data_IF_853549180031
#
_entry.id   IF_853549180031
#
_cell.length_a   1.000
_cell.length_b   1.000
_cell.length_c   1.000
_cell.angle_alpha   90.00
_cell.angle_beta   90.00
_cell.angle_gamma   90.00
#
_symmetry.space_group_name_H-M   'P 1'
#
loop_
_entity.id
_entity.type
_entity.pdbx_description
1 polymer ?
#
# COMPACT_ATOMS: atom_id res chain seq x y z
N UNK A 1 3.38 -29.54 24.59
CA UNK A 1 4.32 -29.32 23.39
C UNK A 1 3.41 -28.90 22.22
N UNK A 2 2.35 -28.82 22.10
CA UNK A 2 1.38 -29.00 20.52
C UNK A 2 1.17 -27.04 20.95
N UNK A 3 0.44 -26.61 22.18
CA UNK A 3 0.63 -25.22 22.74
C UNK A 3 2.00 -24.45 22.00
N UNK A 4 3.01 -24.93 22.39
CA UNK A 4 4.16 -24.24 21.98
C UNK A 4 5.02 -23.76 20.69
N UNK A 5 4.42 -25.00 19.69
CA UNK A 5 4.26 -25.36 18.39
C UNK A 5 3.57 -24.09 17.82
N UNK A 6 2.24 -24.05 18.60
CA UNK A 6 1.43 -22.96 17.64
C UNK A 6 1.49 -21.64 18.16
N UNK A 7 2.31 -21.20 19.02
CA UNK A 7 3.05 -19.90 19.29
C UNK A 7 4.09 -19.53 18.84
N UNK A 8 5.11 -20.63 18.07
CA UNK A 8 6.13 -20.41 17.31
C UNK A 8 5.43 -20.47 16.19
N UNK A 9 4.58 -20.70 15.04
CA UNK A 9 4.13 -20.55 13.85
C UNK A 9 3.56 -19.32 13.76
N UNK A 10 2.63 -18.58 14.69
CA UNK A 10 2.35 -17.44 14.81
C UNK A 10 3.10 -16.58 15.06
N UNK A 11 4.40 -16.26 15.29
CA UNK A 11 5.70 -15.32 16.03
C UNK A 11 6.03 -15.33 14.11
N UNK A 12 6.72 -16.53 13.55
CA UNK A 12 7.06 -16.55 12.52
C UNK A 12 6.00 -16.06 11.44
N UNK A 13 4.69 -16.24 11.31
CA UNK A 13 4.02 -15.78 9.95
C UNK A 13 3.66 -14.24 10.72
N UNK A 14 4.02 -13.48 11.71
CA UNK A 14 3.65 -12.26 11.95
C UNK A 14 5.09 -11.80 11.80
N UNK A 15 6.41 -11.87 11.88
CA UNK A 15 7.34 -11.52 11.47
C UNK A 15 7.41 -11.68 9.73
N UNK A 16 6.90 -12.65 8.78
CA UNK A 16 6.68 -12.63 7.18
C UNK A 16 6.02 -11.65 7.11
N UNK A 17 4.45 -11.25 7.68
CA UNK A 17 3.52 -10.76 7.20
C UNK A 17 4.17 -9.09 7.62
N UNK A 18 5.34 -8.70 8.43
CA UNK A 18 5.81 -7.36 8.59
C UNK A 18 6.82 -7.39 7.51
N UNK A 19 7.89 -8.29 7.32
CA UNK A 19 8.69 -7.77 6.22
C UNK A 19 8.32 -7.70 4.67
N UNK A 20 6.94 -8.71 4.58
CA UNK A 20 6.05 -8.06 3.08
C UNK A 20 5.29 -7.22 2.88
N UNK A 21 5.10 -6.31 4.00
CA UNK A 21 4.13 -5.34 4.33
C UNK A 21 5.69 -4.31 3.97
N UNK A 22 6.83 -4.36 4.89
CA UNK A 22 7.69 -2.93 4.30
C UNK A 22 7.85 -3.36 2.93
N UNK A 23 8.31 -4.44 2.10
CA UNK A 23 8.44 -4.73 0.56
C UNK A 23 7.60 -4.10 -0.22
N UNK A 24 6.31 -4.08 0.54
CA UNK A 24 4.98 -3.57 -0.42
C UNK A 24 5.39 -2.32 -0.63
N UNK A 25 6.05 -1.41 0.56
CA UNK A 25 6.13 -0.23 1.07
C UNK A 25 7.14 0.66 0.01
N UNK A 26 8.35 -0.23 0.24
CA UNK A 26 9.42 0.35 -0.39
C UNK A 26 9.45 0.94 -2.13
N UNK A 27 8.78 0.20 -3.09
CA UNK A 27 8.82 0.50 -4.41
C UNK A 27 7.89 1.79 -4.53
N UNK A 28 6.97 1.83 -3.70
CA UNK A 28 5.99 2.75 -3.63
C UNK A 28 6.81 4.07 -3.41
N UNK A 29 7.65 4.01 -2.23
CA UNK A 29 8.71 5.38 -1.89
C UNK A 29 9.47 5.77 -3.17
N UNK A 30 9.73 5.03 -3.77
CA UNK A 30 10.76 5.62 -4.91
C UNK A 30 9.55 6.00 -6.35
N UNK A 31 8.52 5.04 -6.58
CA UNK A 31 7.94 5.61 -7.89
C UNK A 31 7.02 7.06 -7.21
N UNK A 32 6.93 7.16 -5.94
CA UNK A 32 6.55 8.61 -5.54
C UNK A 32 7.57 9.96 -5.72
N UNK A 33 9.03 9.24 -5.59
CA UNK A 33 9.52 10.62 -5.37
C UNK A 33 10.20 11.06 -6.70
N UNK A 34 10.16 9.42 -7.78
CA UNK A 34 10.31 9.71 -9.72
C UNK A 34 9.64 10.74 -9.91
N UNK A 35 7.93 10.25 -9.03
CA UNK A 35 6.86 11.29 -10.16
C UNK A 35 7.00 12.60 -9.52
N UNK A 36 7.17 13.10 -8.03
CA UNK A 36 7.65 14.49 -7.62
C UNK A 36 8.34 14.87 -8.47
N UNK A 37 10.09 14.37 -8.97
CA UNK A 37 10.54 14.65 -9.67
C UNK A 37 10.15 14.92 -11.37
N UNK A 38 9.28 14.08 -11.65
CA UNK A 38 9.26 14.67 -13.03
C UNK A 38 8.36 15.37 -13.37
N UNK A 39 7.34 15.68 -12.21
CA UNK A 39 6.69 17.04 -12.43
C UNK A 39 7.39 18.29 -11.84
N UNK A 40 8.26 18.23 -11.01
CA UNK A 40 8.85 19.69 -11.06
C UNK A 40 9.91 19.62 -12.28
N UNK A 41 10.22 18.58 -12.95
CA UNK A 41 11.07 19.05 -13.96
C UNK A 41 10.88 19.19 -15.51
N UNK A 42 8.81 19.32 -15.01
CA UNK A 42 7.86 19.53 -16.26
C UNK A 42 8.05 18.44 -17.65
N UNK A 43 8.83 17.01 -17.39
CA UNK A 43 9.06 15.74 -18.07
C UNK A 43 7.77 15.15 -18.86
N UNK A 44 8.46 14.90 -19.73
CA UNK A 44 7.09 14.34 -20.91
C UNK A 44 6.49 13.27 -20.07
N UNK A 45 7.17 12.77 -19.39
CA UNK A 45 6.13 11.31 -18.69
C UNK A 45 5.61 11.47 -17.49
N UNK A 46 5.73 13.15 -16.66
CA UNK A 46 5.34 13.35 -15.59
C UNK A 46 4.24 12.61 -15.11
N UNK A 47 2.97 13.04 -16.33
CA UNK A 47 1.57 12.53 -16.16
C UNK A 47 1.80 10.90 -15.87
N UNK A 48 2.21 9.72 -16.40
CA UNK A 48 2.64 8.54 -16.70
C UNK A 48 2.87 8.33 -15.18
N UNK A 49 4.10 8.77 -14.86
CA UNK A 49 4.48 8.64 -13.35
C UNK A 49 3.59 8.81 -12.36
N UNK A 50 3.09 9.77 -12.50
CA UNK A 50 2.21 10.46 -11.33
C UNK A 50 0.99 8.84 -11.00
N UNK A 51 0.57 8.87 -12.17
CA UNK A 51 -0.56 7.63 -12.09
C UNK A 51 -0.43 6.20 -12.26
N UNK A 52 1.23 5.58 -12.24
CA UNK A 52 1.42 4.57 -11.79
C UNK A 52 1.75 4.95 -10.73
N UNK A 53 2.79 5.69 -9.90
CA UNK A 53 2.81 6.28 -8.27
C UNK A 53 1.58 5.91 -7.69
N UNK A 54 0.26 6.93 -8.13
CA UNK A 54 -1.34 6.51 -7.41
C UNK A 54 -1.25 5.21 -7.29
N UNK A 55 -1.55 4.61 -8.50
CA UNK A 55 -1.75 3.11 -8.75
C UNK A 55 -1.68 1.94 -7.64
N UNK A 56 0.05 1.73 -8.14
CA UNK A 56 0.69 1.34 -7.25
C UNK A 56 0.58 1.27 -5.49
N UNK A 57 0.65 3.09 -4.90
CA UNK A 57 0.31 3.29 -3.33
C UNK A 57 -1.06 3.26 -3.04
N UNK A 58 -1.70 3.08 -3.94
CA UNK A 58 -3.13 2.54 -3.44
C UNK A 58 -3.07 1.23 -3.30
N UNK A 59 -2.63 -0.34 -4.09
CA UNK A 59 -3.04 -1.10 -3.72
C UNK A 59 -1.65 -1.63 -2.26
N UNK A 60 -0.70 -1.12 -2.26
CA UNK A 60 0.12 -1.18 -1.53
C UNK A 60 -0.27 -0.80 0.00
N UNK A 61 -0.68 0.24 0.28
CA UNK A 61 -1.64 1.20 1.21
C UNK A 61 -2.90 0.08 1.69
N UNK A 62 -3.49 -0.31 0.91
CA UNK A 62 -4.42 -1.55 1.22
C UNK A 62 -3.95 -2.96 1.90
N UNK A 63 -2.84 -3.30 0.98
CA UNK A 63 -1.80 -4.04 1.63
C UNK A 63 -1.83 -4.13 2.92
N UNK A 64 -0.96 -3.03 2.89
CA UNK A 64 0.43 -2.87 4.92
C UNK A 64 -1.20 -2.52 5.61
N UNK A 65 -2.45 -1.98 5.09
CA UNK A 65 -3.34 -1.13 6.36
C UNK A 65 -3.52 -3.45 6.62
N UNK A 66 -4.56 -4.70 5.73
CA UNK A 66 -4.85 -5.67 6.36
C UNK A 66 -3.61 -6.30 6.90
N UNK A 67 -2.88 -6.38 6.61
CA UNK A 67 -1.50 -7.06 7.11
C UNK A 67 -1.03 -6.25 8.67
N UNK A 68 -1.25 -5.14 8.82
CA UNK A 68 -1.25 -4.40 10.03
C UNK A 68 -2.09 -4.73 10.87
N UNK A 69 -3.41 -5.00 10.66
CA UNK A 69 -4.36 -5.53 11.16
C UNK A 69 -4.82 -7.06 11.81
N UNK A 70 -4.50 -7.85 10.81
CA UNK A 70 -4.54 -9.45 11.34
C UNK A 70 -2.89 -9.36 12.22
N UNK A 71 -1.69 -9.08 12.07
CA UNK A 71 -0.86 -9.15 12.61
C UNK A 71 -1.11 -8.31 14.32
N UNK A 72 -1.69 -7.35 14.52
CA UNK A 72 -2.35 -6.74 15.58
C UNK A 72 -3.31 -7.91 16.14
N UNK A 73 -4.38 -8.88 15.27
CA UNK A 73 -5.64 -9.45 16.16
C UNK A 73 -6.32 -8.86 15.94
N UNK A 74 -7.30 -8.79 17.11
CA UNK A 74 -8.73 -8.30 17.82
C UNK A 74 -8.42 -7.14 18.27
N UNK A 75 -7.09 -6.72 18.57
CA UNK A 75 -6.56 -5.35 19.36
C UNK A 75 -6.87 -4.05 18.00
N UNK A 76 -6.28 -4.57 17.03
CA UNK A 76 -6.04 -3.80 15.99
C UNK A 76 -7.41 -3.19 15.39
N UNK A 77 -8.54 -4.06 15.57
CA UNK A 77 -9.96 -3.43 15.04
C UNK A 77 -10.03 -2.55 16.43
N UNK A 78 -9.49 -1.98 17.80
CA UNK A 78 -10.00 -1.18 18.81
C UNK A 78 -9.59 0.02 18.42
N UNK A 79 -10.40 1.31 19.44
CA UNK A 79 -9.77 2.57 19.64
C UNK A 79 -8.07 2.52 20.27
N UNK A 80 -7.73 1.12 20.93
CA UNK A 80 -6.93 1.47 21.53
C UNK A 80 -5.25 1.74 20.79
N UNK A 81 -5.10 1.20 19.70
CA UNK A 81 -4.25 1.28 18.89
C UNK A 81 -4.45 2.39 17.28
N UNK A 82 -5.66 2.95 17.87
CA UNK A 82 -6.18 3.66 16.24
C UNK A 82 -5.88 3.07 14.68
N UNK A 83 -5.55 1.84 14.77
CA UNK A 83 -5.01 1.30 13.12
C UNK A 83 -6.50 1.06 12.07
N UNK A 84 -7.51 1.25 12.53
CA UNK A 84 -8.95 1.82 12.52
C UNK A 84 -8.86 3.19 11.64
N UNK A 85 -8.35 4.06 12.38
CA UNK A 85 -8.59 5.07 11.06
C UNK A 85 -7.57 5.34 10.56
N UNK A 86 -6.74 4.55 10.20
CA UNK A 86 -5.39 4.36 8.62
C UNK A 86 -6.53 3.59 8.01
N UNK A 87 -6.91 2.69 8.40
CA UNK A 87 -7.84 1.87 7.70
C UNK A 87 -8.78 2.36 6.63
N UNK A 88 -9.23 3.24 7.79
CA UNK A 88 -11.05 4.16 6.94
C UNK A 88 -9.81 5.42 5.62
N UNK A 89 -9.15 6.02 6.39
CA UNK A 89 -8.65 6.99 5.72
C UNK A 89 -7.75 6.03 4.02
N UNK A 90 -7.24 4.77 4.37
CA UNK A 90 -6.73 4.40 3.25
C UNK A 90 -7.99 4.08 2.53
N UNK A 91 -9.03 3.61 2.65
CA UNK A 91 -10.29 3.30 1.94
C UNK A 91 -10.33 4.14 1.15
N UNK A 92 -10.67 5.34 1.70
CA UNK A 92 -11.06 6.76 1.38
C UNK A 92 -9.86 7.20 0.00
N UNK A 93 -8.85 6.82 0.55
CA UNK A 93 -7.50 7.18 -0.43
C UNK A 93 -7.46 6.13 -1.62
N UNK A 94 -7.80 4.84 -1.73
CA UNK A 94 -8.30 4.10 -2.96
C UNK A 94 -9.07 4.31 -4.03
N UNK A 95 -10.18 4.99 -2.96
CA UNK A 95 -10.84 5.61 -4.78
C UNK A 95 -11.33 6.92 -4.71
N UNK A 96 -9.99 7.57 -3.85
CA UNK A 96 -9.84 9.75 -4.26
C UNK A 96 -8.87 9.78 -5.29
N UNK A 97 -9.62 10.64 -6.36
CA UNK A 97 -8.94 10.52 -7.59
C UNK A 97 -8.97 9.84 -8.43
N UNK A 98 -9.32 8.43 -8.45
CA UNK A 98 -9.67 7.06 -9.73
C UNK A 98 -9.17 6.41 -8.66
N UNK A 99 -10.15 4.93 -8.64
CA UNK A 99 -9.36 4.15 -8.71
C UNK A 99 -8.06 3.19 -9.21
N UNK A 100 -7.49 2.44 -8.94
CA UNK A 100 -6.32 2.00 -9.52
C UNK A 100 -6.70 1.11 -10.54
N UNK A 101 -7.53 0.52 -10.98
CA UNK A 101 -8.09 0.13 -11.96
C UNK A 101 -8.03 0.70 -12.88
N UNK A 102 -8.89 2.20 -12.71
CA UNK A 102 -9.16 3.14 -14.04
C UNK A 102 -7.75 3.90 -14.29
N UNK A 103 -6.79 4.46 -13.37
CA UNK A 103 -5.53 4.94 -13.45
C UNK A 103 -4.80 3.59 -14.12
N UNK A 104 -4.65 2.42 -13.71
CA UNK A 104 -3.96 1.54 -14.96
C UNK A 104 -4.55 1.62 -16.50
N UNK A 105 -6.31 1.27 -16.90
CA UNK A 105 -6.43 1.75 -17.86
C UNK A 105 -5.99 3.48 -18.80
N UNK A 106 -6.17 3.82 -17.88
CA UNK A 106 -5.55 6.32 -18.46
C UNK A 106 -4.03 5.26 -18.52
N UNK A 107 -2.89 4.67 -17.71
CA UNK A 107 -1.68 4.56 -17.81
C UNK A 107 -1.71 4.05 -19.69
N UNK A 108 -2.14 2.72 -19.28
CA UNK A 108 -2.52 2.21 -21.36
C UNK A 108 -1.96 3.11 -22.10
N UNK A 109 -3.38 4.11 -21.77
CA UNK A 109 -3.82 5.05 -22.86
C UNK A 109 -2.44 5.91 -23.36
N UNK A 110 -2.41 6.23 -21.77
CA UNK A 110 -0.95 7.34 -22.50
C UNK A 110 0.15 6.58 -23.04
N UNK A 111 0.37 5.80 -22.64
CA UNK A 111 1.71 4.81 -23.57
C UNK A 111 1.41 4.35 -24.82
N UNK A 112 -0.14 4.30 -25.04
CA UNK A 112 -0.05 4.02 -26.55
C UNK A 112 -0.34 5.52 -27.62
N UNK A 113 0.05 6.70 -26.88
CA UNK A 113 0.10 8.01 -27.72
C UNK A 113 1.57 8.14 -28.09
#
# INVERSE_FOLDING_TARGET
>A
MLLMLATQTSCCQRRQQHLCAEMAAEPGRALLWYAGYALDQALPDASLASVHAKAYLADASRFVSRAAIEVHGGIGITDALGLHYGFKRNAWGYQAFGSPERLRDEAARLQSL
#
